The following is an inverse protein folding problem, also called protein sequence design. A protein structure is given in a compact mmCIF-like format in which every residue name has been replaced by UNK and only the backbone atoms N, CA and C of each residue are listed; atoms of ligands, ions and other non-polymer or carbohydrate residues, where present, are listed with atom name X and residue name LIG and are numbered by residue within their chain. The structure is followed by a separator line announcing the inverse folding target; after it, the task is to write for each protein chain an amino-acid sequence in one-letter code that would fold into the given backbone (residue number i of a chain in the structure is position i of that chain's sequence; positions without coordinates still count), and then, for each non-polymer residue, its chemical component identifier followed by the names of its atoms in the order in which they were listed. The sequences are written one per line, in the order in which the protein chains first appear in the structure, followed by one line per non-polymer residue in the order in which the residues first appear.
data_IF_034686438058
#
_entry.id   IF_034686438058
#
_cell.length_a   1.000
_cell.length_b   1.000
_cell.length_c   1.000
_cell.angle_alpha   90.00
_cell.angle_beta   90.00
_cell.angle_gamma   90.00
#
_symmetry.space_group_name_H-M   'P 1'
#
loop_
_entity.id
_entity.type
_entity.pdbx_description
1 polymer ?
#
# COMPACT_ATOMS: atom_id res chain seq x y z
N UNK A 1 4.19 2.95 12.94
CA UNK A 1 5.39 3.55 11.88
C UNK A 1 6.16 2.62 11.40
N UNK A 2 5.94 2.68 10.11
CA UNK A 2 7.40 2.34 9.30
C UNK A 2 8.27 3.21 9.42
N UNK A 3 9.73 2.30 8.98
CA UNK A 3 11.16 3.11 9.34
C UNK A 3 11.42 3.58 8.09
N UNK A 4 11.80 4.67 7.71
CA UNK A 4 12.40 5.05 6.24
C UNK A 4 13.67 5.60 6.78
N UNK A 5 14.63 6.08 6.22
CA UNK A 5 15.85 6.40 6.37
C UNK A 5 16.08 7.94 6.04
N UNK A 6 14.87 8.35 6.46
CA UNK A 6 14.76 10.43 6.43
C UNK A 6 14.34 10.27 7.80
N UNK A 7 14.86 11.42 7.85
CA UNK A 7 14.49 12.24 9.13
C UNK A 7 12.61 12.71 8.96
N UNK A 8 12.42 12.47 8.01
CA UNK A 8 10.99 12.56 7.78
C UNK A 8 9.81 11.55 7.85
N UNK A 9 10.38 10.66 8.86
CA UNK A 9 9.34 9.32 9.05
C UNK A 9 7.94 9.93 8.82
N UNK A 10 7.86 10.38 9.96
CA UNK A 10 6.29 11.12 10.24
C UNK A 10 5.69 11.83 9.00
N UNK A 11 6.06 12.18 8.36
CA UNK A 11 5.27 12.47 7.16
C UNK A 11 5.28 12.01 5.85
N UNK A 12 6.14 10.60 5.21
CA UNK A 12 5.78 9.82 5.07
C UNK A 12 5.03 8.63 5.35
N UNK A 13 4.58 8.30 6.81
CA UNK A 13 4.16 7.40 6.83
C UNK A 13 2.52 8.25 6.54
N UNK A 14 2.63 9.47 7.20
CA UNK A 14 0.89 10.32 6.91
C UNK A 14 0.70 10.12 5.64
N UNK A 15 1.51 10.21 4.30
CA UNK A 15 1.37 10.67 3.29
C UNK A 15 1.16 9.05 2.88
N UNK A 16 1.28 7.73 3.15
CA UNK A 16 1.05 6.89 2.44
C UNK A 16 0.10 5.89 3.65
N UNK A 17 -0.29 6.27 4.42
CA UNK A 17 -1.48 6.42 5.23
C UNK A 17 -3.12 6.63 4.30
N UNK A 18 -2.35 7.71 3.91
CA UNK A 18 -3.81 8.89 3.20
C UNK A 18 -3.95 7.85 1.99
N UNK A 19 -3.23 7.66 0.63
CA UNK A 19 -3.06 7.04 -0.42
C UNK A 19 -3.68 6.09 -0.18
N UNK A 20 -3.83 4.88 0.98
CA UNK A 20 -3.85 3.78 1.70
C UNK A 20 -5.04 3.73 1.65
N UNK A 21 -5.24 4.85 1.84
CA UNK A 21 -7.30 5.06 2.83
C UNK A 21 -8.24 5.19 1.27
N UNK A 22 -7.47 6.29 0.19
CA UNK A 22 -7.98 6.67 -0.72
C UNK A 22 -8.60 5.56 -1.53
N UNK A 23 -7.44 4.47 -2.00
CA UNK A 23 -7.26 3.94 -3.13
C UNK A 23 -7.77 2.60 -2.74
N UNK A 24 -6.71 1.58 -1.51
CA UNK A 24 -7.59 0.50 -1.33
C UNK A 24 -8.46 0.61 0.02
N UNK A 25 -8.42 1.21 1.09
CA UNK A 25 -9.86 1.04 1.96
C UNK A 25 -11.08 2.38 1.65
N UNK A 26 -11.11 2.56 0.84
CA UNK A 26 -12.18 3.60 0.27
C UNK A 26 -13.25 3.33 0.96
N UNK A 27 -13.98 3.61 1.90
CA UNK A 27 -15.15 3.00 2.39
C UNK A 27 -16.36 3.17 1.19
N UNK A 28 -16.65 4.43 0.41
CA UNK A 28 -17.35 3.99 -0.46
C UNK A 28 -17.25 3.68 -1.73
N UNK A 29 -16.50 2.97 -1.47
CA UNK A 29 -15.89 2.30 -2.98
C UNK A 29 -16.94 0.46 -2.49
N UNK A 30 -17.82 0.23 -3.74
CA UNK A 30 -18.61 -0.94 -3.35
C UNK A 30 -18.16 -2.43 -3.79
N UNK A 31 -16.41 -2.33 -3.99
CA UNK A 31 -15.57 -3.17 -4.74
C UNK A 31 -14.85 -4.40 -3.05
N UNK A 32 -14.53 -5.03 -3.36
CA UNK A 32 -13.70 -6.00 -2.68
C UNK A 32 -12.26 -5.32 -2.57
N UNK A 33 -11.39 -4.96 -1.81
CA UNK A 33 -9.97 -4.83 -1.40
C UNK A 33 -9.40 -6.14 -2.41
N UNK A 34 -9.80 -7.30 -2.44
CA UNK A 34 -9.38 -8.19 -3.38
C UNK A 34 -8.83 -7.80 -4.73
N UNK A 35 -9.80 -7.09 -5.18
CA UNK A 35 -10.09 -6.73 -6.39
C UNK A 35 -8.81 -6.03 -6.89
N UNK A 36 -8.65 -4.59 -6.12
CA UNK A 36 -7.75 -3.45 -5.99
C UNK A 36 -6.48 -4.43 -6.10
N UNK A 37 -5.68 -5.32 -4.97
CA UNK A 37 -5.15 -6.08 -4.67
C UNK A 37 -4.41 -6.96 -6.00
N UNK A 38 -5.48 -7.38 -6.67
CA UNK A 38 -5.19 -7.90 -8.06
C UNK A 38 -4.54 -7.03 -8.90
N UNK A 39 -4.72 -5.78 -8.67
CA UNK A 39 -4.13 -5.17 -10.21
C UNK A 39 -3.07 -4.88 -9.69
N UNK A 40 -3.08 -3.78 -8.55
CA UNK A 40 -1.51 -3.71 -7.83
C UNK A 40 -0.31 -4.86 -7.83
N UNK A 41 -0.82 -6.10 -7.13
CA UNK A 41 -0.07 -7.30 -6.66
C UNK A 41 0.38 -7.95 -8.02
N UNK A 42 1.76 -8.12 -8.29
CA UNK A 42 1.93 -9.55 -9.53
C UNK A 42 0.76 -10.61 -9.26
N UNK A 43 0.07 -11.20 -10.35
CA UNK A 43 -0.82 -11.80 -10.51
C UNK A 43 -0.58 -13.36 -10.10
N UNK A 44 0.86 -13.46 -10.03
CA UNK A 44 0.91 -14.81 -9.63
C UNK A 44 0.77 -15.18 -7.74
N UNK A 45 1.40 -13.82 -7.21
CA UNK A 45 1.81 -13.91 -5.95
C UNK A 45 0.32 -13.85 -5.43
N UNK A 46 -0.75 -12.78 -5.69
CA UNK A 46 -2.26 -12.75 -5.33
C UNK A 46 -2.70 -14.22 -5.61
N UNK A 47 -2.60 -14.20 -6.38
CA UNK A 47 -3.50 -16.02 -6.56
C UNK A 47 -3.41 -16.74 -5.72
N UNK A 48 -1.73 -17.31 -4.93
CA UNK A 48 -1.28 -18.00 -4.57
C UNK A 48 -1.04 -17.88 -3.24
N UNK A 49 -1.68 -16.15 -2.96
CA UNK A 49 -1.03 -15.67 -1.28
C UNK A 49 -1.87 -14.45 -1.00
N UNK A 50 -3.62 -14.66 -1.63
CA UNK A 50 -4.55 -13.83 -1.41
C UNK A 50 -4.40 -13.38 0.20
N UNK A 51 -4.61 -14.17 1.06
CA UNK A 51 -4.98 -13.85 2.16
C UNK A 51 -3.89 -13.22 2.50
N UNK A 52 -2.69 -13.91 2.60
CA UNK A 52 -0.94 -13.30 3.25
C UNK A 52 -1.06 -11.69 2.79
N UNK A 53 -1.55 -11.44 1.18
CA UNK A 53 -1.59 -10.07 0.95
C UNK A 53 -2.65 -9.02 1.51
N UNK A 54 -3.69 -9.28 1.50
CA UNK A 54 -5.02 -8.73 2.82
C UNK A 54 -4.03 -8.42 3.78
N UNK A 55 -3.64 -9.15 4.72
CA UNK A 55 -2.95 -8.71 5.61
C UNK A 55 -1.50 -8.41 5.65
N UNK A 56 -0.67 -8.25 4.74
CA UNK A 56 0.44 -7.18 4.69
C UNK A 56 -0.12 -5.87 4.46
N UNK A 57 -1.44 -5.99 3.57
CA UNK A 57 -1.75 -4.28 3.41
C UNK A 57 -2.10 -4.15 4.73
N UNK A 58 -3.44 -4.52 5.30
CA UNK A 58 -3.73 -4.45 6.50
C UNK A 58 -2.35 -3.54 7.58
N UNK A 59 -1.60 -4.86 7.90
CA UNK A 59 -0.49 -4.01 8.45
C UNK A 59 0.44 -2.87 7.99
N UNK A 60 0.68 -2.56 6.78
CA UNK A 60 1.00 -1.51 6.22
C UNK A 60 0.35 -0.15 6.68
N UNK A 61 -1.26 -0.22 6.60
CA UNK A 61 -2.25 0.80 6.97
C UNK A 61 -1.97 1.13 8.44
N UNK A 62 -1.97 0.08 9.42
CA UNK A 62 -2.09 0.48 10.90
C UNK A 62 -0.51 0.48 11.50
N UNK A 63 0.39 0.28 10.59
CA UNK A 63 1.80 0.15 10.96
C UNK A 63 2.18 1.76 10.78
N UNK A 64 1.45 2.23 9.71
CA UNK A 64 1.40 4.01 9.25
C UNK A 64 0.83 4.96 10.03
N UNK A 65 0.09 4.33 11.17
CA UNK A 65 -0.64 5.06 12.13
C UNK A 65 -0.03 5.15 13.43
N UNK A 66 1.00 3.95 13.29
CA UNK A 66 0.82 3.31 14.91
C UNK A 66 2.68 3.84 15.37
N UNK A 67 2.62 4.12 16.95
CA UNK A 67 3.54 5.28 17.52
C UNK A 67 4.82 4.11 17.51
N UNK A 68 4.82 2.75 17.23
CA UNK A 68 6.06 2.00 17.51
C UNK A 68 6.76 1.75 16.07
N UNK A 69 7.95 1.55 16.03
CA UNK A 69 8.63 1.04 14.41
C UNK A 69 8.87 -0.43 14.35
N UNK A 70 8.35 -0.46 13.17
CA UNK A 70 7.94 -1.64 12.35
C UNK A 70 9.30 -1.70 11.50
N UNK A 71 10.15 -3.22 11.25
CA UNK A 71 10.50 -3.50 10.60
C UNK A 71 9.79 -4.57 9.68
N UNK A 72 9.95 -4.13 8.30
CA UNK A 72 9.45 -4.44 6.81
C UNK A 72 10.00 -6.00 6.53
N UNK A 73 8.97 -6.68 6.19
CA UNK A 73 9.78 -8.17 5.71
C UNK A 73 10.08 -7.72 4.40
N UNK A 74 10.48 -8.69 3.55
CA UNK A 74 10.62 -9.17 2.00
C UNK A 74 9.33 -8.59 1.32
N UNK A 75 8.18 -9.10 1.98
CA UNK A 75 6.59 -9.26 1.64
C UNK A 75 5.88 -7.96 1.86
N UNK A 76 6.75 -6.76 2.58
CA UNK A 76 6.32 -5.68 2.90
C UNK A 76 6.70 -4.79 2.07
N UNK A 77 8.15 -4.71 1.93
CA UNK A 77 8.67 -4.10 0.60
C UNK A 77 8.08 -4.08 -0.44
N UNK A 78 8.07 -5.51 -1.15
CA UNK A 78 7.59 -5.67 -2.34
C UNK A 78 5.99 -4.78 -2.20
N UNK A 79 4.99 -5.05 -1.25
CA UNK A 79 3.86 -4.66 -1.36
C UNK A 79 3.67 -3.17 -1.41
N UNK A 80 4.38 -2.58 -0.65
CA UNK A 80 4.79 -1.06 -0.68
C UNK A 80 5.22 -0.22 -2.18
N UNK A 81 6.18 -0.80 -2.51
CA UNK A 81 6.90 -0.48 -4.04
C UNK A 81 5.95 -0.99 -5.18
N UNK A 82 5.08 -2.12 -5.26
CA UNK A 82 4.10 -2.17 -6.24
C UNK A 82 2.86 -1.21 -6.28
N UNK A 83 2.64 -0.77 -4.42
CA UNK A 83 1.52 0.15 -4.44
C UNK A 83 2.06 1.66 -5.01
N UNK A 84 3.54 2.44 -4.48
CA UNK A 84 4.22 2.84 -5.27
C UNK A 84 4.03 3.17 -6.35
N UNK A 85 4.62 2.11 -7.49
CA UNK A 85 4.53 2.33 -8.93
C UNK A 85 2.52 2.00 -9.49
N UNK A 86 1.90 1.89 -9.36
CA UNK A 86 0.66 1.63 -9.39
C UNK A 86 0.06 3.25 -9.16
N UNK A 87 0.16 3.99 -8.06
CA UNK A 87 0.21 4.93 -7.94
C UNK A 87 0.66 6.07 -8.93
N UNK A 88 1.86 5.81 -9.22
CA UNK A 88 3.02 6.86 -10.04
C UNK A 88 2.49 6.62 -11.48
N UNK A 89 2.12 5.00 -12.02
CA UNK A 89 1.33 5.09 -13.52
C UNK A 89 -0.15 5.81 -13.88
N UNK A 90 -1.04 5.76 -12.74
CA UNK A 90 -2.02 6.70 -12.87
C UNK A 90 -1.89 8.05 -12.74
N UNK A 91 -1.36 8.77 -12.26
CA UNK A 91 -0.59 9.68 -12.58
C UNK A 91 -0.07 10.08 -13.75
N UNK A 92 0.55 9.38 -14.37
CA UNK A 92 1.29 9.53 -15.55
C UNK A 92 0.04 9.40 -17.15
N UNK A 93 -1.22 8.85 -16.81
CA UNK A 93 -2.10 8.46 -17.25
C UNK A 93 -2.83 9.95 -17.55
N UNK A 94 -2.44 11.22 -16.21
CA UNK A 94 -3.50 11.52 -16.03
C UNK A 94 -2.61 13.51 -16.42
N UNK A 95 -1.43 13.04 -17.01
CA UNK A 95 -0.68 14.31 -17.77
C UNK A 95 -0.85 14.12 -19.01
N UNK A 96 -1.33 13.26 -19.84
CA UNK A 96 -1.72 13.27 -21.38
C UNK A 96 -3.36 14.19 -21.74
N UNK A 97 -3.70 15.01 -20.61
CA UNK A 97 -4.57 15.55 -21.31
C UNK A 97 -4.39 17.03 -21.30
#
# INVERSE_FOLDING_TARGET
MILFNTNHVKVYNYIINHFLKIEIYNDDSDGDIGDKLEIILPKYLFREQYQKCKVIFEELLIWTEDNFYHNMSAFHELALYAFLEYLSDMRGGNEQF
#
